data_IF_667231383431
#
_entry.id   IF_667231383431
#
_cell.length_a   1.000
_cell.length_b   1.000
_cell.length_c   1.000
_cell.angle_alpha   90.00
_cell.angle_beta   90.00
_cell.angle_gamma   90.00
#
_symmetry.space_group_name_H-M   'P 1'
#
loop_
_entity.id
_entity.type
_entity.pdbx_description
1 polymer ?
#
# COMPACT_ATOMS: atom_id res chain seq x y z
N UNK A 1 -7.14 5.76 4.15
CA UNK A 1 -5.76 6.25 3.82
C UNK A 1 -5.46 5.48 2.25
N UNK A 2 -5.40 3.89 2.25
CA UNK A 2 -5.19 3.58 0.59
C UNK A 2 -6.12 4.18 -0.19
N UNK A 3 -6.80 4.32 -0.27
CA UNK A 3 -7.71 5.59 -1.20
C UNK A 3 -7.30 7.08 -1.34
N UNK A 4 -6.42 7.30 -0.11
CA UNK A 4 -6.09 8.79 -0.50
C UNK A 4 -4.38 8.27 -1.04
N UNK A 5 -3.65 7.16 -0.31
CA UNK A 5 -2.17 7.18 -1.16
C UNK A 5 -2.55 6.74 -2.80
N UNK A 6 -3.58 6.35 -3.42
CA UNK A 6 -3.55 5.66 -4.47
C UNK A 6 -4.24 7.08 -5.15
N UNK A 7 -4.66 7.70 -4.68
CA UNK A 7 -5.36 9.11 -5.02
C UNK A 7 -4.25 10.38 -5.32
N UNK A 8 -3.09 10.86 -4.69
CA UNK A 8 -2.20 11.20 -4.61
C UNK A 8 -0.87 10.94 -5.22
N UNK A 9 -1.11 9.66 -4.70
CA UNK A 9 0.40 9.22 -5.31
C UNK A 9 2.30 9.52 -4.19
N UNK A 10 1.44 10.02 -3.37
CA UNK A 10 2.51 10.01 -1.75
C UNK A 10 3.29 9.00 -2.03
N UNK A 11 4.06 8.69 -1.19
CA UNK A 11 5.23 7.90 -0.46
C UNK A 11 4.18 7.22 0.84
N UNK A 12 3.84 7.84 1.52
CA UNK A 12 2.95 7.39 2.79
C UNK A 12 1.58 8.00 2.93
N UNK A 13 0.72 7.95 3.92
CA UNK A 13 -0.18 8.80 4.72
C UNK A 13 -0.62 8.97 6.16
N UNK A 14 -0.41 9.46 6.86
CA UNK A 14 -1.23 9.68 8.13
C UNK A 14 -2.33 10.68 8.17
N UNK A 15 -3.23 10.23 9.10
CA UNK A 15 -4.65 10.64 9.13
C UNK A 15 -4.77 10.53 10.65
N UNK A 16 -5.02 11.60 11.18
CA UNK A 16 -5.82 11.44 12.62
C UNK A 16 -6.93 10.75 12.79
N UNK A 17 -7.29 9.64 13.62
CA UNK A 17 -8.40 8.81 13.80
C UNK A 17 -9.45 9.07 13.94
N UNK A 18 -9.29 10.93 14.82
CA UNK A 18 -10.62 11.48 14.99
C UNK A 18 -11.25 12.18 13.33
N UNK A 19 -10.84 12.03 12.75
CA UNK A 19 -11.30 11.98 11.14
C UNK A 19 -12.60 11.34 10.60
N UNK A 20 -12.44 9.94 11.26
CA UNK A 20 -13.47 9.24 11.35
C UNK A 20 -14.63 8.80 12.47
N UNK A 21 -16.11 9.56 12.65
CA UNK A 21 -16.75 10.06 13.20
C UNK A 21 -18.10 9.25 13.06
N UNK A 22 -18.01 7.96 12.53
CA UNK A 22 -19.47 7.32 12.75
C UNK A 22 -20.00 7.01 13.95
N UNK A 23 -18.59 6.76 14.71
CA UNK A 23 -18.99 6.01 15.90
C UNK A 23 -19.44 4.82 16.20
N UNK A 24 -19.50 3.75 15.10
CA UNK A 24 -20.68 2.90 15.08
C UNK A 24 -19.67 1.76 14.27
N UNK A 25 -20.00 0.31 14.69
CA UNK A 25 -19.71 -0.40 13.44
C UNK A 25 -20.57 -0.44 12.24
N UNK A 26 -20.49 -0.70 11.25
CA UNK A 26 -20.99 -0.81 9.95
C UNK A 26 -20.94 -2.50 9.68
N UNK A 27 -22.42 -2.77 9.62
CA UNK A 27 -22.83 -3.98 9.06
C UNK A 27 -22.08 -4.13 7.59
N UNK A 28 -21.51 -5.78 7.33
CA UNK A 28 -21.62 -5.99 6.01
C UNK A 28 -22.68 -5.51 5.18
N UNK A 29 -22.76 -5.37 3.73
CA UNK A 29 -23.35 -5.50 2.81
C UNK A 29 -23.53 -3.53 1.81
N UNK A 30 -24.14 -3.19 1.49
CA UNK A 30 -24.11 -2.03 0.33
C UNK A 30 -23.55 -0.52 1.19
N UNK A 31 -22.71 -0.40 0.77
CA UNK A 31 -22.05 1.19 1.53
C UNK A 31 -22.74 2.60 0.52
N UNK A 32 -23.59 3.17 1.23
CA UNK A 32 -24.47 4.32 0.94
C UNK A 32 -23.73 5.57 1.21
N UNK A 33 -24.35 6.91 0.67
CA UNK A 33 -23.69 7.99 0.50
C UNK A 33 -23.82 8.37 2.03
N UNK A 34 -25.33 7.61 2.97
CA UNK A 34 -25.21 8.34 4.46
C UNK A 34 -24.41 7.33 4.98
N UNK A 35 -23.56 6.52 4.89
CA UNK A 35 -22.91 6.12 5.44
C UNK A 35 -21.47 6.59 5.12
N UNK A 36 -20.61 7.31 3.92
CA UNK A 36 -19.95 7.93 3.17
C UNK A 36 -19.66 9.54 4.62
N UNK A 37 -21.21 10.07 4.57
CA UNK A 37 -21.16 11.43 5.17
C UNK A 37 -21.33 11.26 6.96
N UNK A 38 -21.49 10.36 7.20
CA UNK A 38 -21.74 9.36 8.63
C UNK A 38 -20.01 9.52 9.14
N UNK A 39 -19.10 8.64 8.28
CA UNK A 39 -17.80 8.40 8.69
C UNK A 39 -16.46 9.44 8.26
N UNK A 40 -16.91 10.24 7.24
CA UNK A 40 -16.08 11.68 7.19
C UNK A 40 -16.77 12.89 7.13
N UNK A 41 -17.87 13.15 7.77
CA UNK A 41 -18.61 14.40 7.74
C UNK A 41 -17.88 15.90 6.99
N UNK A 42 -17.27 15.87 7.73
CA UNK A 42 -15.90 17.41 7.25
C UNK A 42 -15.31 17.09 6.71
N UNK A 43 -15.71 18.24 5.53
CA UNK A 43 -14.68 18.58 4.24
C UNK A 43 -13.36 18.76 5.05
N UNK A 44 -12.75 17.93 5.37
CA UNK A 44 -10.98 18.42 5.34
C UNK A 44 -10.45 17.79 4.42
N UNK A 45 -9.54 18.95 3.38
CA UNK A 45 -8.43 19.59 2.68
C UNK A 45 -7.22 18.57 3.04
N UNK A 46 -7.10 17.62 1.80
CA UNK A 46 -5.97 17.48 1.90
C UNK A 46 -4.86 17.98 1.32
N UNK A 47 -3.51 17.30 1.81
CA UNK A 47 -2.37 18.01 1.10
C UNK A 47 -1.24 17.02 1.18
N UNK A 48 -0.19 17.05 0.10
CA UNK A 48 0.78 16.25 0.24
C UNK A 48 2.19 17.32 0.54
N UNK A 49 2.87 16.52 1.64
CA UNK A 49 4.06 17.30 2.33
C UNK A 49 5.58 16.97 1.84
N UNK A 50 6.46 17.34 1.48
CA UNK A 50 7.50 16.88 1.33
C UNK A 50 8.13 16.82 3.30
N UNK A 51 8.08 15.90 3.43
CA UNK A 51 8.68 15.75 4.99
C UNK A 51 9.88 14.85 5.53
N UNK A 52 11.32 14.95 5.96
CA UNK A 52 12.58 14.44 5.97
C UNK A 52 12.11 13.07 6.91
N UNK A 53 12.67 12.41 7.19
CA UNK A 53 13.05 11.30 8.06
C UNK A 53 12.99 11.04 9.27
N UNK A 54 13.25 12.45 9.65
CA UNK A 54 13.49 13.01 11.12
C UNK A 54 12.08 13.38 11.92
N UNK A 55 11.27 14.07 10.78
CA UNK A 55 9.90 14.48 10.55
C UNK A 55 8.64 14.02 10.94
N UNK A 56 8.88 12.79 10.16
CA UNK A 56 7.78 11.95 9.69
C UNK A 56 8.25 10.95 11.01
N UNK A 57 9.90 10.41 11.68
CA UNK A 57 9.24 9.68 12.88
C UNK A 57 8.95 10.58 14.33
N UNK A 58 9.39 11.47 13.63
CA UNK A 58 8.55 12.99 15.22
C UNK A 58 7.25 12.92 14.70
N UNK A 59 6.46 12.58 13.63
CA UNK A 59 5.26 12.61 13.16
C UNK A 59 4.60 11.38 14.23
N UNK A 60 5.26 10.04 14.11
CA UNK A 60 4.53 8.75 14.28
C UNK A 60 4.83 8.62 15.85
N UNK A 61 5.83 9.57 16.81
CA UNK A 61 6.00 9.16 18.52
C UNK A 61 4.30 10.54 19.35
N UNK A 62 4.59 11.45 18.06
CA UNK A 62 3.53 12.61 18.76
C UNK A 62 1.82 11.40 18.54
N UNK A 63 1.78 11.03 17.72
CA UNK A 63 0.78 9.92 17.20
C UNK A 63 0.36 9.12 17.76
N UNK A 64 1.21 8.71 18.89
CA UNK A 64 1.53 7.47 19.56
C UNK A 64 1.17 8.12 21.26
N UNK A 65 2.12 9.24 21.20
CA UNK A 65 2.44 9.93 22.47
C UNK A 65 1.13 9.69 24.14
N UNK A 66 -0.04 9.82 23.06
CA UNK A 66 -1.18 9.25 24.62
C UNK A 66 -1.81 8.25 24.41
N UNK A 67 -1.33 7.05 23.56
CA UNK A 67 -1.70 5.63 23.93
C UNK A 67 -1.46 5.40 25.24
N UNK A 68 -2.85 4.53 25.97
CA UNK A 68 -4.09 3.91 25.04
C UNK A 68 -5.34 5.10 25.15
N UNK A 69 -4.91 6.17 25.79
CA UNK A 69 -6.19 7.14 25.91
C UNK A 69 -6.87 7.20 24.27
N UNK A 70 -8.41 7.36 23.98
CA UNK A 70 -8.82 7.59 22.92
C UNK A 70 -8.66 8.98 22.37
N UNK A 71 -7.41 9.56 22.05
CA UNK A 71 -7.72 10.70 21.53
C UNK A 71 -7.49 10.94 20.04
N UNK A 72 -8.31 11.67 19.23
CA UNK A 72 -8.19 11.69 18.56
C UNK A 72 -6.63 11.88 17.28
N UNK A 73 -6.22 12.11 17.88
CA UNK A 73 -4.06 12.02 17.47
C UNK A 73 -3.61 10.79 16.88
N UNK A 74 -4.31 9.88 17.36
CA UNK A 74 -3.80 8.50 16.74
C UNK A 74 -4.07 7.86 15.96
N UNK A 75 -2.74 7.79 14.97
CA UNK A 75 -2.86 7.25 13.44
C UNK A 75 -3.37 7.07 13.00
N UNK A 76 -4.28 6.60 11.47
CA UNK A 76 -4.35 5.73 10.51
C UNK A 76 -3.79 5.99 9.30
N UNK A 77 -2.87 5.35 9.30
CA UNK A 77 -1.57 5.25 8.03
C UNK A 77 -1.89 4.26 6.48
N UNK A 78 -0.98 4.90 5.52
CA UNK A 78 -1.05 3.81 4.29
C UNK A 78 0.20 3.96 4.38
N UNK A 79 1.06 3.37 3.34
CA UNK A 79 2.32 3.47 2.43
C UNK A 79 3.08 2.70 3.20
N UNK A 80 3.02 2.59 4.79
CA UNK A 80 3.72 2.64 5.47
C UNK A 80 3.29 1.57 6.85
N UNK A 81 4.17 0.77 8.02
CA UNK A 81 4.22 0.39 8.90
C UNK A 81 5.27 0.76 9.99
N UNK A 82 4.76 0.89 11.29
CA UNK A 82 5.65 1.47 12.36
C UNK A 82 5.18 -0.22 13.59
N UNK A 83 6.04 0.10 14.45
CA UNK A 83 6.18 -0.17 15.64
C UNK A 83 6.33 0.20 17.16
N UNK A 84 5.49 0.23 18.24
CA UNK A 84 5.98 1.18 19.20
C UNK A 84 5.37 0.29 20.26
N UNK A 85 6.24 0.68 21.33
CA UNK A 85 6.11 0.92 22.58
C UNK A 85 4.87 0.98 23.63
N UNK A 86 3.58 1.12 24.26
CA UNK A 86 2.08 1.35 24.58
C UNK A 86 3.10 2.24 26.40
N UNK A 87 4.45 1.38 26.98
CA UNK A 87 4.45 1.55 28.15
C UNK A 87 5.75 2.39 28.21
N UNK A 88 6.57 3.06 27.24
CA UNK A 88 7.55 3.84 27.26
C UNK A 88 6.68 5.59 27.54
N UNK A 89 7.96 6.46 27.79
CA UNK A 89 7.77 7.52 28.04
C UNK A 89 7.23 8.34 26.73
N UNK A 90 6.26 9.05 26.82
CA UNK A 90 5.92 10.00 25.57
C UNK A 90 7.27 10.36 24.75
N UNK A 91 7.33 10.39 23.32
CA UNK A 91 8.45 10.53 22.47
C UNK A 91 9.69 10.06 22.49
N UNK A 92 9.74 8.66 23.11
CA UNK A 92 10.46 7.14 23.10
C UNK A 92 9.55 6.12 22.34
N UNK A 93 8.18 6.14 22.17
CA UNK A 93 7.56 4.83 22.22
C UNK A 93 8.08 3.82 20.49
N UNK A 94 8.15 4.97 19.93
CA UNK A 94 8.51 4.39 18.55
C UNK A 94 9.58 3.65 18.06
N UNK A 95 9.90 2.25 17.73
CA UNK A 95 11.29 1.49 17.60
C UNK A 95 11.45 2.06 16.17
N UNK A 96 11.72 2.75 15.96
CA UNK A 96 12.62 3.36 14.87
C UNK A 96 13.27 2.84 14.31
N UNK A 97 13.68 1.61 14.54
CA UNK A 97 14.43 0.46 13.19
C UNK A 97 13.46 -0.32 12.55
N UNK A 98 12.12 -0.11 13.12
CA UNK A 98 10.59 -1.09 12.63
C UNK A 98 10.06 0.03 12.02
N UNK A 99 10.35 0.83 11.04
CA UNK A 99 9.34 2.05 10.44
C UNK A 99 9.77 1.84 9.11
N UNK A 100 8.99 1.82 8.70
CA UNK A 100 9.09 1.23 6.93
C UNK A 100 8.11 2.12 6.25
N UNK A 101 8.78 2.85 5.03
CA UNK A 101 7.79 3.08 4.02
C UNK A 101 7.93 2.70 2.86
N UNK A 102 6.93 2.03 2.66
CA UNK A 102 6.82 0.93 1.67
C UNK A 102 7.51 -0.58 2.20
N UNK A 103 8.42 -0.89 0.67
CA UNK A 103 9.14 -2.17 1.03
C UNK A 103 10.73 -1.12 2.03
N UNK A 104 11.04 -0.06 2.29
CA UNK A 104 12.15 0.35 2.74
C UNK A 104 12.26 0.55 4.52
N UNK A 105 12.97 0.43 5.15
CA UNK A 105 13.11 1.28 6.72
C UNK A 105 13.47 2.70 6.55
N UNK A 106 12.71 3.32 7.12
CA UNK A 106 13.21 4.94 6.92
C UNK A 106 14.27 5.29 7.37
N UNK A 107 14.88 6.17 6.60
CA UNK A 107 16.22 6.94 6.88
C UNK A 107 16.19 8.23 7.55
N UNK A 108 16.65 8.99 8.08
CA UNK A 108 16.15 10.39 8.82
C UNK A 108 16.85 11.21 7.69
N UNK A 109 17.42 10.99 7.22
CA UNK A 109 18.35 12.42 5.80
C UNK A 109 17.33 12.09 4.43
N UNK A 110 16.72 11.38 4.49
CA UNK A 110 16.19 11.19 3.19
C UNK A 110 14.63 11.91 3.18
N UNK A 111 14.07 12.50 2.34
CA UNK A 111 12.74 12.79 2.27
C UNK A 111 11.80 12.16 1.52
N UNK A 112 10.60 12.04 2.25
CA UNK A 112 9.10 11.36 1.74
C UNK A 112 8.33 12.72 1.53
N UNK A 113 7.28 11.89 0.58
CA UNK A 113 5.98 12.25 0.40
C UNK A 113 5.11 11.63 1.41
N UNK A 114 4.50 12.78 2.03
CA UNK A 114 3.65 12.49 3.05
C UNK A 114 2.19 13.26 2.37
N UNK A 115 1.21 12.09 2.73
CA UNK A 115 -0.06 12.62 2.25
C UNK A 115 -0.97 12.88 3.76
N UNK A 116 -1.61 13.76 3.88
CA UNK A 116 -2.23 14.31 5.39
C UNK A 116 -3.42 15.36 5.18
N UNK A 117 -4.11 15.81 5.86
CA UNK A 117 -4.76 17.07 5.96
C UNK A 117 -4.22 17.67 6.16
N UNK A 118 -4.99 19.17 5.97
CA UNK A 118 -4.18 20.58 5.99
C UNK A 118 -4.11 20.57 7.65
N UNK A 119 -5.45 20.76 8.72
CA UNK A 119 -5.68 20.30 9.55
C UNK A 119 -4.08 19.72 10.45
N UNK A 120 -3.28 18.47 10.06
CA UNK A 120 -2.20 18.47 10.47
C UNK A 120 -1.81 18.85 10.28
N UNK A 121 -1.25 19.53 9.01
CA UNK A 121 -0.01 20.44 8.72
C UNK A 121 -0.19 21.52 9.59
N UNK A 122 -0.87 22.20 9.81
CA UNK A 122 -1.11 23.27 10.90
C UNK A 122 -1.11 23.32 12.28
N UNK A 123 -0.36 21.62 12.24
CA UNK A 123 -0.01 21.28 14.03
C UNK A 123 -1.16 21.14 14.64
N UNK A 124 -1.94 20.73 14.37
CA UNK A 124 -3.21 20.33 15.00
C UNK A 124 -2.91 18.79 15.71
N UNK A 125 -3.96 18.29 16.88
CA UNK A 125 -3.74 17.43 17.66
C UNK A 125 -1.73 16.98 17.64
N UNK A 126 -0.94 18.39 17.74
CA UNK A 126 0.31 18.04 18.38
C UNK A 126 1.23 17.91 16.88
N UNK A 127 0.84 17.34 16.02
CA UNK A 127 2.03 17.46 14.73
C UNK A 127 2.40 18.74 14.75
N UNK A 128 2.96 19.32 15.21
CA UNK A 128 3.88 20.81 15.02
C UNK A 128 4.88 20.19 13.76
N UNK A 129 5.74 19.41 14.28
CA UNK A 129 6.84 19.02 13.34
C UNK A 129 6.76 19.14 11.74
N UNK A 130 4.89 19.34 11.13
CA UNK A 130 4.45 19.23 9.98
C UNK A 130 4.74 20.51 9.82
N UNK A 131 4.44 21.86 10.70
CA UNK A 131 4.07 23.15 10.42
C UNK A 131 4.84 23.65 9.19
N UNK A 132 6.52 23.05 9.23
CA UNK A 132 7.56 24.25 8.68
C UNK A 132 7.62 22.97 7.35
N UNK A 133 7.15 21.63 7.29
CA UNK A 133 6.93 20.86 6.27
C UNK A 133 6.75 21.79 4.68
N UNK A 134 7.74 21.61 3.86
CA UNK A 134 7.40 22.14 2.40
C UNK A 134 6.03 21.73 1.69
N UNK A 135 4.96 21.98 1.03
CA UNK A 135 4.11 21.62 0.26
C UNK A 135 4.26 21.40 -0.98
N UNK A 136 3.93 20.39 -1.24
CA UNK A 136 4.10 19.88 -2.64
C UNK A 136 2.97 19.85 -3.80
N UNK A 137 1.72 19.10 -3.05
CA UNK A 137 0.62 19.81 -3.59
C UNK A 137 -0.05 19.79 -3.12
N UNK A 138 -0.67 21.40 -2.92
CA UNK A 138 -1.77 22.07 -2.25
C UNK A 138 -3.26 21.48 -2.12
N UNK A 139 -4.01 21.82 -0.89
CA UNK A 139 -5.21 21.61 -0.92
C UNK A 139 -6.42 21.82 -2.03
N UNK A 140 -5.89 22.41 -2.79
CA UNK A 140 -6.59 23.36 -4.36
C UNK A 140 -6.35 21.88 -5.46
N UNK A 141 -5.02 21.81 -5.38
CA UNK A 141 -4.68 20.50 -6.33
C UNK A 141 -5.11 18.53 -5.49
N UNK A 142 -5.22 18.79 -4.52
CA UNK A 142 -5.57 17.47 -3.64
C UNK A 142 -6.67 17.05 -3.98
N UNK A 143 -7.82 16.23 -4.37
CA UNK A 143 -8.76 16.01 -4.17
C UNK A 143 -9.20 15.98 -2.96
N UNK A 144 -10.22 16.32 -2.39
CA UNK A 144 -11.00 16.32 -1.16
C UNK A 144 -11.46 14.72 -0.69
N UNK A 145 -11.00 14.20 0.46
CA UNK A 145 -11.14 13.28 1.27
C UNK A 145 -12.76 12.15 0.77
N UNK A 146 -13.55 12.49 0.76
CA UNK A 146 -15.06 12.48 0.73
C UNK A 146 -15.11 12.02 -1.08
N UNK A 147 -14.59 12.84 -1.72
CA UNK A 147 -14.53 12.86 -3.09
C UNK A 147 -13.46 11.92 -3.94
N UNK A 148 -12.39 11.71 -3.04
CA UNK A 148 -11.68 10.39 -3.25
C UNK A 148 -12.06 9.03 -3.17
N UNK A 149 -13.07 8.87 -1.76
CA UNK A 149 -13.30 7.64 -1.35
C UNK A 149 -14.92 7.15 -3.00
N UNK A 150 -15.34 8.53 -2.94
CA UNK A 150 -16.39 8.37 -3.92
C UNK A 150 -15.89 7.63 -5.43
N UNK A 151 -14.62 8.09 -6.35
CA UNK A 151 -14.37 8.20 -7.15
C UNK A 151 -13.42 6.77 -7.08
N UNK A 152 -13.02 6.56 -6.22
CA UNK A 152 -12.52 5.27 -5.42
C UNK A 152 -13.59 4.06 -6.16
N UNK A 153 -14.77 3.93 -5.57
CA UNK A 153 -15.46 3.51 -5.65
C UNK A 153 -15.72 3.16 -7.09
N UNK A 154 -16.31 4.16 -7.42
CA UNK A 154 -16.37 4.76 -9.12
C UNK A 154 -15.32 4.02 -9.85
N UNK A 155 -14.16 4.02 -9.69
CA UNK A 155 -12.80 3.10 -10.66
C UNK A 155 -13.29 1.89 -10.35
N UNK A 156 -13.74 1.28 -8.94
CA UNK A 156 -14.13 -0.19 -8.67
C UNK A 156 -15.53 -0.53 -9.48
N UNK A 157 -16.16 -0.18 -9.92
CA UNK A 157 -17.84 0.19 -10.51
C UNK A 157 -17.20 -0.08 -12.24
N UNK A 158 -16.33 0.83 -12.33
CA UNK A 158 -15.73 1.08 -14.11
C UNK A 158 -15.08 -0.79 -14.03
N UNK A 159 -14.41 -1.34 -13.20
CA UNK A 159 -13.52 -2.14 -13.38
C UNK A 159 -14.33 -3.47 -13.56
N UNK A 160 -15.65 -3.53 -13.09
CA UNK A 160 -16.50 -4.31 -12.67
C UNK A 160 -17.38 -4.66 -14.12
N UNK A 161 -17.32 -3.47 -15.10
CA UNK A 161 -17.85 -3.55 -15.82
C UNK A 161 -20.06 -2.79 -15.22
N UNK A 162 -20.03 -2.21 -14.32
CA UNK A 162 -21.15 -1.67 -14.05
C UNK A 162 -21.31 -0.04 -14.56
N UNK A 163 -21.00 0.21 -15.02
CA UNK A 163 -20.60 1.50 -15.54
C UNK A 163 -21.39 1.49 -16.67
N UNK A 164 -22.36 2.94 -16.81
CA UNK A 164 -23.20 3.20 -18.45
C UNK A 164 -22.38 3.27 -19.65
N UNK A 165 -21.22 3.78 -19.48
CA UNK A 165 -20.27 4.12 -20.70
C UNK A 165 -19.06 3.54 -19.75
N UNK A 166 -18.32 2.60 -20.78
CA UNK A 166 -16.88 1.90 -20.66
C UNK A 166 -15.49 2.72 -20.56
N UNK A 167 -14.82 2.88 -19.89
CA UNK A 167 -13.52 3.87 -20.51
C UNK A 167 -12.15 3.08 -19.41
N UNK A 168 -11.12 3.01 -19.92
CA UNK A 168 -9.89 3.09 -19.54
C UNK A 168 -9.35 3.85 -18.26
N UNK A 169 -9.71 5.00 -18.16
CA UNK A 169 -9.18 6.37 -17.63
C UNK A 169 -9.64 6.24 -16.27
N UNK A 170 -9.00 5.50 -15.28
CA UNK A 170 -9.46 5.39 -14.43
C UNK A 170 -8.57 6.23 -12.86
N UNK A 171 -8.66 6.15 -12.30
CA UNK A 171 -7.83 5.97 -10.86
C UNK A 171 -7.13 4.58 -10.53
N UNK A 172 -6.29 4.34 -10.22
CA UNK A 172 -5.51 2.92 -9.85
C UNK A 172 -6.25 2.83 -8.55
N UNK A 173 -6.04 1.40 -8.38
CA UNK A 173 -7.04 0.59 -7.32
C UNK A 173 -5.51 -0.08 -6.49
N UNK A 174 -4.75 -0.15 -6.85
CA UNK A 174 -3.12 -0.35 -6.51
C UNK A 174 -2.49 0.97 -5.77
N UNK A 175 -1.88 0.53 -4.19
CA UNK A 175 -1.25 1.46 -4.05
C UNK A 175 0.19 1.35 -4.23
N UNK A 176 0.90 2.37 -4.48
CA UNK A 176 2.12 2.77 -5.06
C UNK A 176 3.61 1.97 -4.33
N UNK A 177 3.20 1.82 -3.29
CA UNK A 177 3.89 0.69 -2.23
C UNK A 177 3.83 -0.40 -3.12
N UNK A 178 2.50 -1.43 -2.96
CA UNK A 178 2.61 -2.51 -3.36
C UNK A 178 3.03 -2.47 -4.96
N UNK A 179 2.69 -1.51 -5.66
CA UNK A 179 3.35 -1.40 -7.12
C UNK A 179 5.03 -1.69 -7.20
N UNK A 180 5.72 -0.89 -6.30
CA UNK A 180 6.97 -1.02 -5.75
C UNK A 180 7.48 -2.18 -5.46
N UNK A 181 6.82 -3.31 -4.76
CA UNK A 181 6.96 -4.20 -4.13
C UNK A 181 6.81 -5.43 -4.90
N UNK A 182 5.71 -5.15 -6.37
CA UNK A 182 5.92 -6.31 -7.42
C UNK A 182 6.86 -5.85 -8.13
N UNK A 183 7.39 -4.60 -8.18
CA UNK A 183 8.60 -4.03 -9.26
C UNK A 183 10.17 -4.60 -8.76
N UNK A 184 10.00 -4.88 -7.75
CA UNK A 184 11.37 -5.25 -7.23
C UNK A 184 11.27 -6.48 -6.87
N UNK A 185 10.09 -7.14 -6.99
CA UNK A 185 9.94 -8.75 -7.14
C UNK A 185 10.07 -8.87 -9.19
N UNK A 186 9.78 -8.68 -9.76
CA UNK A 186 10.12 -8.68 -11.04
C UNK A 186 11.55 -8.55 -11.36
N UNK A 187 12.28 -7.50 -10.87
CA UNK A 187 13.23 -7.35 -11.41
C UNK A 187 14.62 -8.24 -10.73
N UNK A 188 14.12 -8.78 -9.60
CA UNK A 188 14.87 -9.93 -8.81
C UNK A 188 14.88 -11.41 -9.44
N UNK A 189 14.70 -11.24 -10.51
CA UNK A 189 14.88 -12.42 -11.17
C UNK A 189 15.80 -11.86 -12.90
N UNK A 190 16.89 -12.59 -12.67
CA UNK A 190 17.45 -12.41 -14.29
C UNK A 190 17.08 -13.31 -15.04
N UNK A 191 16.86 -12.90 -16.24
CA UNK A 191 16.60 -12.94 -17.62
C UNK A 191 17.07 -14.62 -18.03
N UNK A 192 16.41 -15.73 -17.50
CA UNK A 192 16.79 -17.00 -18.00
C UNK A 192 14.92 -17.69 -18.47
N UNK A 193 14.54 -16.85 -19.39
CA UNK A 193 13.41 -17.56 -19.91
C UNK A 193 12.96 -17.04 -20.90
N UNK A 194 12.46 -17.92 -21.92
CA UNK A 194 12.24 -17.44 -23.42
C UNK A 194 11.21 -15.90 -23.29
N UNK A 195 11.35 -14.76 -23.89
CA UNK A 195 10.43 -13.81 -23.37
C UNK A 195 9.04 -14.36 -23.96
N UNK A 196 8.01 -13.81 -23.31
CA UNK A 196 6.31 -13.81 -23.75
C UNK A 196 6.07 -13.48 -25.15
N UNK A 197 6.02 -14.68 -25.61
CA UNK A 197 5.14 -14.14 -27.24
C UNK A 197 4.12 -12.44 -26.87
N UNK A 198 4.51 -11.57 -27.41
CA UNK A 198 4.00 -10.54 -27.56
C UNK A 198 2.61 -11.38 -28.55
N UNK A 199 1.67 -11.42 -28.43
CA UNK A 199 0.49 -11.80 -29.15
C UNK A 199 0.43 -10.39 -30.39
N UNK A 200 1.23 -10.41 -30.88
CA UNK A 200 0.39 -9.29 -32.30
C UNK A 200 -1.03 -9.42 -32.79
N UNK A 201 -1.80 -8.54 -32.78
CA UNK A 201 -3.27 -8.46 -33.26
C UNK A 201 -2.62 -8.28 -34.48
N UNK A 202 -3.06 -9.40 -35.34
CA UNK A 202 -2.87 -9.14 -36.77
C UNK A 202 -4.67 -9.05 -37.49
N UNK A 203 -4.84 -8.34 -37.75
CA UNK A 203 -6.50 -8.28 -38.63
C UNK A 203 -6.16 -8.37 -39.92
N UNK A 204 -6.53 -9.59 -40.08
CA UNK A 204 -6.70 -10.20 -41.69
C UNK A 204 -7.98 -11.48 -41.71
N UNK A 205 -8.92 -11.27 -42.27
CA UNK A 205 -10.01 -12.43 -42.13
C UNK A 205 -9.65 -13.50 -43.19
N UNK A 206 -9.94 -14.74 -43.33
CA UNK A 206 -10.70 -15.56 -44.61
C UNK A 206 -11.47 -16.75 -43.61
N UNK A 207 -12.74 -17.07 -44.17
CA UNK A 207 -13.43 -18.24 -44.16
C UNK A 207 -12.81 -19.35 -43.90
N UNK A 208 -13.29 -20.54 -43.36
CA UNK A 208 -13.40 -21.61 -44.07
C UNK A 208 -14.42 -22.04 -43.01
N UNK A 209 -15.56 -23.22 -43.32
CA UNK A 209 -16.11 -23.93 -42.48
C UNK A 209 -15.38 -25.44 -42.39
N UNK A 210 -15.37 -25.75 -41.53
CA UNK A 210 -16.24 -27.55 -41.40
C UNK A 210 -16.35 -28.24 -39.72
N UNK A 211 -16.90 -29.20 -39.67
CA UNK A 211 -17.90 -29.85 -38.91
C UNK A 211 -17.69 -30.90 -38.36
N UNK A 212 -17.86 -31.78 -37.28
CA UNK A 212 -17.79 -33.27 -36.52
C UNK A 212 -16.95 -33.64 -35.63
N UNK A 213 -17.49 -33.49 -33.82
CA UNK A 213 -17.75 -34.82 -33.68
C UNK A 213 -16.46 -35.81 -33.27
N UNK A 214 -16.45 -35.81 -32.19
CA UNK A 214 -15.91 -36.95 -31.91
C UNK A 214 -14.79 -36.95 -30.21
N UNK A 215 -15.29 -37.80 -29.03
CA UNK A 215 -14.39 -38.15 -28.40
C UNK A 215 -13.62 -38.21 -27.37
N UNK A 216 -13.14 -38.23 -26.30
CA UNK A 216 -12.75 -38.60 -25.20
C UNK A 216 -11.70 -39.92 -25.22
N UNK A 217 -10.54 -40.31 -24.90
CA UNK A 217 -10.85 -40.78 -23.56
C UNK A 217 -9.53 -40.18 -22.40
N UNK A 218 -10.04 -40.72 -21.80
CA UNK A 218 -9.12 -40.98 -20.37
C UNK A 218 -7.41 -41.75 -20.41
N UNK A 219 -6.34 -41.38 -19.76
CA UNK A 219 -5.95 -41.97 -19.40
C UNK A 219 -4.71 -41.49 -18.14
N UNK A 220 -4.69 -42.10 -17.07
CA UNK A 220 -4.13 -41.78 -15.96
C UNK A 220 -2.75 -41.99 -15.56
N UNK A 221 -2.44 -41.02 -14.38
CA UNK A 221 -0.90 -41.34 -13.54
C UNK A 221 0.15 -40.99 -13.92
N UNK A 222 0.60 -40.50 -13.00
CA UNK A 222 2.48 -39.40 -13.35
C UNK A 222 2.24 -38.50 -12.82
N UNK A 223 2.77 -38.99 -11.21
CA UNK A 223 3.02 -37.84 -10.07
C UNK A 223 4.29 -37.60 -10.05
N UNK A 224 4.96 -36.12 -10.51
CA UNK A 224 6.15 -35.82 -10.13
C UNK A 224 5.96 -34.46 -9.75
N UNK A 225 6.53 -34.16 -8.74
CA UNK A 225 5.99 -32.98 -7.75
C UNK A 225 6.00 -31.63 -8.29
N UNK A 226 4.76 -31.23 -8.62
CA UNK A 226 5.17 -29.51 -8.85
C UNK A 226 5.36 -28.81 -7.70
N UNK A 227 6.72 -28.55 -7.79
CA UNK A 227 6.83 -27.01 -7.24
C UNK A 227 6.16 -26.02 -7.08
N UNK A 228 5.80 -25.73 -5.85
CA UNK A 228 4.66 -24.49 -5.76
C UNK A 228 5.43 -23.41 -6.33
N UNK A 229 5.79 -22.85 -7.41
CA UNK A 229 5.83 -21.63 -7.69
C UNK A 229 4.56 -20.87 -7.44
N UNK A 230 4.62 -20.01 -6.35
CA UNK A 230 4.35 -19.07 -5.60
C UNK A 230 3.79 -18.08 -7.17
N UNK A 231 2.86 -17.93 -7.73
CA UNK A 231 2.55 -17.50 -8.81
C UNK A 231 2.54 -15.91 -8.26
N UNK A 232 3.15 -15.20 -9.17
CA UNK A 232 3.80 -13.88 -8.83
C UNK A 232 2.35 -13.03 -9.42
N UNK A 233 1.68 -12.33 -8.27
CA UNK A 233 0.53 -11.33 -8.43
C UNK A 233 0.85 -10.16 -9.66
N UNK A 234 -0.05 -10.82 -10.31
CA UNK A 234 -0.04 -9.62 -11.96
C UNK A 234 -0.63 -7.88 -11.05
N UNK A 235 -0.20 -6.93 -11.57
CA UNK A 235 -0.86 -5.88 -11.53
C UNK A 235 -2.15 -6.06 -11.74
N UNK A 236 -2.79 -6.88 -12.59
CA UNK A 236 -4.36 -7.05 -12.87
C UNK A 236 -4.30 -7.86 -11.63
N UNK A 237 -4.19 -8.89 -11.13
CA UNK A 237 -4.65 -9.70 -10.28
C UNK A 237 -4.88 -8.58 -8.55
N UNK A 238 -3.43 -7.68 -8.17
CA UNK A 238 -3.75 -7.11 -6.82
C UNK A 238 -4.86 -6.24 -7.31
N UNK A 239 -5.60 -5.76 -8.81
CA UNK A 239 -6.20 -4.18 -8.81
C UNK A 239 -7.69 -4.79 -8.85
N UNK A 240 -8.00 -6.82 -8.87
CA UNK A 240 -9.50 -7.55 -8.88
C UNK A 240 -9.41 -7.89 -7.54
N UNK A 241 -8.11 -7.95 -6.52
CA UNK A 241 -8.31 -8.04 -5.73
C UNK A 241 -9.16 -7.00 -4.67
N UNK A 242 -8.20 -5.70 -5.23
CA UNK A 242 -8.73 -4.55 -4.36
C UNK A 242 -9.84 -4.29 -4.88
N UNK A 243 -11.20 -4.95 -6.04
CA UNK A 243 -12.35 -4.92 -6.00
C UNK A 243 -12.98 -5.59 -4.70
N UNK A 244 -13.01 -6.73 -4.13
CA UNK A 244 -13.28 -7.34 -3.37
C UNK A 244 -13.63 -6.92 -2.35
N UNK A 245 -13.03 -5.49 -2.11
CA UNK A 245 -13.47 -5.11 -0.64
C UNK A 245 -13.34 -5.58 0.54
N UNK A 246 -12.71 -7.07 0.75
CA UNK A 246 -12.90 -7.75 1.87
C UNK A 246 -11.78 -6.95 2.99
N UNK A 247 -12.30 -6.54 4.35
CA UNK A 247 -10.97 -6.63 5.92
C UNK A 247 -10.21 -7.32 5.48
N UNK A 248 -9.20 -6.91 5.78
CA UNK A 248 -7.78 -7.79 5.45
C UNK A 248 -6.94 -6.78 6.87
N UNK A 249 -6.37 -7.97 7.63
CA UNK A 249 -5.61 -7.51 8.85
C UNK A 249 -3.97 -7.26 8.23
N UNK A 250 -4.01 -6.27 7.81
CA UNK A 250 -2.45 -5.71 7.22
C UNK A 250 -0.96 -5.45 8.27
N UNK A 251 -1.59 -5.53 9.36
CA UNK A 251 -0.60 -4.85 10.71
C UNK A 251 0.37 -3.79 10.66
N UNK A 252 -0.03 -2.93 10.08
CA UNK A 252 0.67 -2.01 10.04
C UNK A 252 1.05 -0.78 11.38
N UNK A 253 0.27 -1.04 11.72
CA UNK A 253 0.95 -0.55 13.65
C UNK A 253 0.97 -1.90 14.21
N UNK A 254 1.96 -2.06 15.01
CA UNK A 254 1.94 -2.52 15.81
C UNK A 254 2.94 -2.38 17.15
N UNK A 255 1.52 -2.83 18.06
CA UNK A 255 1.97 -2.74 19.69
C UNK A 255 3.51 -3.99 20.21
N UNK A 256 4.08 -2.97 20.43
CA UNK A 256 5.67 -4.05 20.80
C UNK A 256 5.06 -4.88 22.14
N UNK A 257 5.71 -6.36 21.99
CA UNK A 257 6.42 -6.67 23.16
C UNK A 257 7.83 -7.08 23.33
N UNK A 258 8.43 -7.84 24.16
CA UNK A 258 10.02 -8.20 23.84
C UNK A 258 10.00 -9.43 22.85
N UNK A 259 9.19 -10.30 22.64
CA UNK A 259 9.31 -11.78 21.91
C UNK A 259 8.62 -11.38 20.50
N UNK A 260 7.62 -10.15 19.88
CA UNK A 260 7.00 -9.42 18.97
C UNK A 260 8.74 -8.64 18.15
N UNK A 261 9.12 -7.90 19.00
CA UNK A 261 10.57 -7.21 18.85
C UNK A 261 11.78 -8.55 18.11
N UNK A 262 11.46 -8.98 19.12
CA UNK A 262 13.20 -10.20 18.64
C UNK A 262 12.99 -10.75 16.99
N UNK A 263 11.09 -11.16 16.72
CA UNK A 263 10.61 -11.77 15.61
C UNK A 263 10.99 -10.67 14.56
N UNK A 264 10.51 -9.40 14.85
CA UNK A 264 10.69 -8.61 13.90
C UNK A 264 11.86 -7.50 13.47
N UNK A 265 12.90 -8.00 14.18
CA UNK A 265 14.54 -7.81 13.94
C UNK A 265 15.11 -9.09 13.31
N UNK A 266 14.77 -10.22 13.90
CA UNK A 266 14.94 -11.13 13.08
C UNK A 266 14.60 -10.96 11.50
N UNK A 267 13.58 -10.89 11.09
CA UNK A 267 12.81 -10.53 9.85
C UNK A 267 13.46 -9.89 9.42
N UNK A 268 13.73 -8.48 9.64
CA UNK A 268 14.40 -7.40 9.25
C UNK A 268 15.54 -7.67 8.79
N UNK A 269 16.87 -8.84 9.94
CA UNK A 269 18.15 -8.75 9.17
C UNK A 269 18.12 -10.19 8.09
N UNK A 270 17.23 -10.51 8.15
CA UNK A 270 16.95 -11.56 7.24
C UNK A 270 16.77 -10.79 5.63
N UNK A 271 16.06 -9.85 5.56
CA UNK A 271 15.26 -8.85 4.51
C UNK A 271 16.35 -8.16 4.19
N UNK A 272 17.32 -7.07 5.24
CA UNK A 272 18.39 -6.63 4.68
C UNK A 272 19.53 -7.37 4.01
N UNK A 273 19.86 -9.03 4.83
CA UNK A 273 20.97 -9.87 4.10
C UNK A 273 20.58 -10.19 2.82
N UNK A 274 19.16 -10.61 2.36
CA UNK A 274 18.87 -11.10 0.93
C UNK A 274 19.03 -9.74 -0.16
N UNK A 275 18.80 -8.30 0.45
CA UNK A 275 19.72 -7.04 -0.29
C UNK A 275 20.74 -6.95 -1.19
N UNK A 276 21.82 -7.56 0.23
CA UNK A 276 23.23 -7.78 -0.10
C UNK A 276 23.69 -8.70 -0.48
N UNK A 277 24.36 -8.35 -2.08
CA UNK A 277 24.93 -9.53 -3.12
C UNK A 277 26.44 -9.37 -2.25
N UNK A 278 26.69 -10.07 -2.39
CA UNK A 278 28.45 -10.65 -1.81
C UNK A 278 29.28 -10.66 -3.51
N UNK A 279 29.97 -9.86 -3.16
CA UNK A 279 31.05 -9.41 -4.26
C UNK A 279 32.17 -10.86 -4.29
N UNK A 280 31.83 -12.02 -5.38
CA UNK A 280 32.52 -12.20 -5.40
C UNK A 280 34.31 -12.14 -5.89
N UNK A 281 35.42 -12.34 -5.14
CA UNK A 281 36.49 -12.00 -5.11
C UNK A 281 37.14 -12.42 -5.87
N UNK A 282 37.42 -12.32 -7.52
CA UNK A 282 38.05 -13.13 -8.53
C UNK A 282 39.49 -13.39 -8.08
N UNK A 283 39.08 -14.87 -7.08
CA UNK A 283 40.61 -15.90 -6.82
C UNK A 283 41.34 -15.89 -7.95
N UNK A 284 42.93 -15.51 -7.86
CA UNK A 284 43.60 -14.95 -8.93
C UNK A 284 44.13 -16.55 -9.76
N UNK A 285 43.77 -16.99 -11.15
CA UNK A 285 44.32 -17.90 -11.85
C UNK A 285 45.59 -18.01 -11.28
N UNK A 286 45.64 -19.57 -11.12
CA UNK A 286 47.27 -20.37 -11.13
C UNK A 286 47.84 -20.42 -12.44
N UNK A 287 49.13 -19.58 -12.38
CA UNK A 287 49.73 -19.30 -13.88
C UNK A 287 50.49 -20.97 -14.18
#
# INVERSE_FOLDING_TARGET
CDVILAATSADCVILNSGTLRSDKVHSPGPFTMRDLMSIVPITDPLVVLEVTGEQLLAALENAVCAYPKLEGRFPQIAGMSFAFYPDRAPGSRVERRLVKVGDEYVREDTTYHLATKVYLHQGSDGYVMLRDAKVRVDDENCPELGLAIQNHFNAIKMRLGKTKRPTKHRQSLVTLSRRHSLVKMLDGEELDGPTPLRKSVSSAGSDIRDTGHGVDPMSKHGSEGKAHFCRRASLDQLEAESCQLAPRIERRIVVLNDKILAEMLDRKSREVSDLIIPEESESTSPL
#
